data_IF_159986487413
#
_entry.id   IF_159986487413
#
_cell.length_a   1.000
_cell.length_b   1.000
_cell.length_c   1.000
_cell.angle_alpha   90.00
_cell.angle_beta   90.00
_cell.angle_gamma   90.00
#
_symmetry.space_group_name_H-M   'P 1'
#
loop_
_entity.id
_entity.type
_entity.pdbx_description
1 polymer ?
2 non-polymer ?
3 non-polymer ?
4 non-polymer ?
5 water ?
#
# COMPACT_ATOMS: atom_id res chain seq x y z
N UNK A 16 -7.58 27.11 10.81
CA UNK A 16 -8.38 28.15 10.17
C UNK A 16 -9.84 27.69 10.06
N UNK A 17 -10.72 28.67 9.94
CA UNK A 17 -12.14 28.52 10.20
C UNK A 17 -12.82 27.62 9.19
N UNK A 18 -14.00 27.14 9.56
CA UNK A 18 -14.91 26.55 8.59
C UNK A 18 -15.79 27.67 8.03
N UNK A 19 -15.87 27.76 6.70
CA UNK A 19 -16.72 28.76 6.06
C UNK A 19 -18.19 28.42 6.23
N UNK A 20 -18.55 27.21 5.91
CA UNK A 20 -19.81 26.63 6.33
C UNK A 20 -19.63 25.15 6.25
N UNK A 21 -20.75 24.41 6.18
CA UNK A 21 -20.72 22.97 6.10
C UNK A 21 -21.58 22.48 4.95
N UNK A 22 -21.04 21.59 4.12
CA UNK A 22 -21.76 21.14 2.94
C UNK A 22 -23.05 20.42 3.31
N UNK A 23 -23.07 19.66 4.41
CA UNK A 23 -24.29 18.93 4.73
C UNK A 23 -25.29 19.78 5.52
N UNK A 24 -24.99 21.06 5.74
CA UNK A 24 -25.95 22.02 6.25
C UNK A 24 -26.50 22.89 5.12
N UNK A 25 -25.61 23.32 4.22
CA UNK A 25 -26.03 24.07 3.04
C UNK A 25 -26.76 23.20 2.04
N UNK A 26 -26.39 21.93 1.94
CA UNK A 26 -26.90 21.05 0.91
C UNK A 26 -26.85 19.61 1.43
N UNK A 27 -26.29 18.68 0.67
CA UNK A 27 -26.12 17.29 1.10
C UNK A 27 -24.77 16.79 0.61
N UNK A 28 -24.44 15.56 1.02
CA UNK A 28 -23.37 14.81 0.37
C UNK A 28 -23.70 14.73 -1.12
N UNK A 29 -22.67 14.78 -1.97
CA UNK A 29 -22.82 14.48 -3.40
C UNK A 29 -22.90 12.97 -3.61
N UNK A 30 -24.12 12.45 -3.67
CA UNK A 30 -24.39 11.03 -3.64
C UNK A 30 -23.85 10.28 -4.86
N UNK A 31 -23.65 10.98 -5.97
CA UNK A 31 -23.14 10.37 -7.20
C UNK A 31 -21.64 10.53 -7.35
N UNK A 32 -20.97 11.14 -6.37
CA UNK A 32 -19.53 11.30 -6.49
C UNK A 32 -18.83 9.95 -6.53
N UNK A 33 -17.82 9.78 -7.39
CA UNK A 33 -17.13 8.50 -7.43
C UNK A 33 -16.55 8.08 -6.08
N UNK A 34 -16.04 9.00 -5.29
CA UNK A 34 -15.45 8.57 -4.02
C UNK A 34 -16.53 8.30 -2.98
N UNK A 35 -17.74 8.86 -3.15
CA UNK A 35 -18.81 8.43 -2.27
C UNK A 35 -19.21 7.01 -2.60
N UNK A 36 -19.29 6.69 -3.88
CA UNK A 36 -19.64 5.32 -4.24
C UNK A 36 -18.55 4.33 -3.78
N UNK A 37 -17.28 4.74 -3.80
CA UNK A 37 -16.21 3.87 -3.32
C UNK A 37 -16.28 3.70 -1.80
N UNK A 38 -16.60 4.77 -1.09
CA UNK A 38 -16.89 4.72 0.35
C UNK A 38 -18.01 3.74 0.66
N UNK A 39 -19.07 3.72 -0.16
CA UNK A 39 -20.16 2.80 0.11
C UNK A 39 -19.72 1.36 -0.10
N UNK A 40 -18.91 1.12 -1.12
CA UNK A 40 -18.38 -0.22 -1.37
C UNK A 40 -17.44 -0.65 -0.24
N UNK A 41 -16.65 0.28 0.28
CA UNK A 41 -15.73 -0.04 1.36
C UNK A 41 -16.46 -0.49 2.62
N UNK A 42 -17.56 0.16 2.96
CA UNK A 42 -18.32 -0.27 4.13
C UNK A 42 -18.90 -1.66 3.94
N UNK A 43 -19.45 -1.92 2.76
CA UNK A 43 -20.06 -3.22 2.49
C UNK A 43 -19.03 -4.33 2.52
N UNK A 44 -17.85 -4.06 1.95
CA UNK A 44 -16.84 -5.08 1.74
C UNK A 44 -15.71 -5.01 2.75
N UNK A 45 -15.82 -4.17 3.79
CA UNK A 45 -14.72 -3.95 4.71
C UNK A 45 -14.95 -4.49 6.11
N UNK A 46 -15.61 -5.64 6.21
CA UNK A 46 -16.03 -6.13 7.51
C UNK A 46 -15.00 -7.01 8.19
N UNK A 47 -13.99 -7.49 7.47
CA UNK A 47 -13.11 -8.49 8.05
C UNK A 47 -12.38 -7.93 9.26
N UNK A 48 -11.96 -8.86 10.15
CA UNK A 48 -11.28 -8.43 11.37
C UNK A 48 -10.07 -9.34 11.58
N UNK A 49 -8.85 -8.78 11.63
CA UNK A 49 -7.66 -9.62 11.81
C UNK A 49 -7.69 -10.43 13.09
N UNK A 50 -8.41 -9.92 14.10
CA UNK A 50 -8.53 -10.61 15.38
C UNK A 50 -9.28 -11.92 15.26
N UNK A 51 -9.98 -12.16 14.17
CA UNK A 51 -10.73 -13.42 13.98
C UNK A 51 -9.91 -14.49 13.27
N UNK A 52 -8.73 -14.18 12.78
CA UNK A 52 -7.94 -15.13 11.99
C UNK A 52 -7.33 -16.13 12.94
N UNK A 53 -7.47 -17.42 12.61
CA UNK A 53 -6.83 -18.47 13.40
C UNK A 53 -5.39 -18.65 12.90
N UNK A 54 -4.42 -18.31 13.74
CA UNK A 54 -3.00 -18.45 13.39
C UNK A 54 -2.36 -19.68 14.02
N UNK A 55 -3.15 -20.57 14.63
CA UNK A 55 -2.57 -21.71 15.36
C UNK A 55 -1.77 -22.63 14.44
N UNK A 56 -2.25 -22.86 13.22
CA UNK A 56 -1.48 -23.68 12.29
C UNK A 56 -0.25 -22.95 11.77
N UNK A 57 -0.30 -21.62 11.63
CA UNK A 57 0.89 -20.89 11.22
C UNK A 57 2.00 -21.05 12.25
N UNK A 58 1.61 -21.04 13.52
CA UNK A 58 2.57 -21.22 14.61
C UNK A 58 3.25 -22.57 14.49
N UNK A 59 2.45 -23.63 14.31
CA UNK A 59 3.04 -24.96 14.14
C UNK A 59 3.92 -25.04 12.89
N UNK A 60 3.45 -24.45 11.77
CA UNK A 60 4.22 -24.45 10.54
C UNK A 60 5.57 -23.79 10.74
N UNK A 61 5.58 -22.63 11.37
CA UNK A 61 6.83 -21.90 11.52
C UNK A 61 7.78 -22.68 12.42
N UNK A 62 7.26 -23.29 13.48
CA UNK A 62 8.10 -24.03 14.41
C UNK A 62 8.69 -25.27 13.78
N UNK A 63 7.98 -25.86 12.82
CA UNK A 63 8.48 -27.05 12.11
C UNK A 63 9.57 -26.71 11.14
N UNK A 64 9.66 -25.47 10.67
CA UNK A 64 10.71 -25.08 9.75
C UNK A 64 12.08 -25.16 10.44
N UNK A 65 13.09 -25.41 9.62
CA UNK A 65 14.47 -25.33 10.08
C UNK A 65 14.88 -23.87 10.18
N UNK A 66 15.92 -23.60 10.98
CA UNK A 66 16.37 -22.22 11.14
C UNK A 66 16.57 -21.55 9.79
N UNK A 67 17.14 -22.27 8.83
CA UNK A 67 17.40 -21.69 7.51
C UNK A 67 16.10 -21.42 6.77
N UNK A 68 15.13 -22.31 6.91
CA UNK A 68 13.82 -22.07 6.31
C UNK A 68 13.12 -20.89 7.00
N UNK A 69 13.26 -20.80 8.32
CA UNK A 69 12.61 -19.73 9.09
C UNK A 69 13.00 -18.34 8.60
N UNK A 70 14.30 -18.09 8.39
CA UNK A 70 14.71 -16.73 8.02
C UNK A 70 14.44 -16.44 6.57
N UNK A 71 14.19 -17.45 5.75
CA UNK A 71 13.83 -17.20 4.36
C UNK A 71 12.54 -16.40 4.26
N UNK A 72 11.62 -16.61 5.20
CA UNK A 72 10.34 -15.90 5.18
C UNK A 72 10.44 -14.48 5.72
N UNK A 73 11.46 -14.17 6.50
CA UNK A 73 11.43 -12.94 7.30
C UNK A 73 11.64 -11.66 6.48
N UNK A 74 12.48 -11.65 5.45
CA UNK A 74 12.68 -10.38 4.71
C UNK A 74 11.39 -9.84 4.13
N UNK A 75 10.55 -10.69 3.56
CA UNK A 75 9.30 -10.18 3.00
C UNK A 75 8.37 -9.67 4.10
N UNK A 76 8.29 -10.38 5.22
CA UNK A 76 7.43 -9.95 6.31
C UNK A 76 7.92 -8.64 6.88
N UNK A 77 9.24 -8.48 6.96
CA UNK A 77 9.81 -7.21 7.40
C UNK A 77 9.44 -6.08 6.46
N UNK A 78 9.43 -6.36 5.15
CA UNK A 78 9.05 -5.35 4.19
C UNK A 78 7.57 -5.01 4.30
N UNK A 79 6.72 -6.01 4.58
CA UNK A 79 5.31 -5.69 4.63
C UNK A 79 4.91 -5.01 5.93
N UNK A 80 5.46 -5.41 7.07
CA UNK A 80 5.05 -4.74 8.29
C UNK A 80 5.40 -3.27 8.26
N UNK A 81 6.58 -2.92 7.74
CA UNK A 81 6.91 -1.51 7.64
C UNK A 81 6.07 -0.80 6.60
N UNK A 82 5.83 -1.45 5.47
CA UNK A 82 5.00 -0.84 4.44
C UNK A 82 3.64 -0.47 5.01
N UNK A 83 3.00 -1.41 5.71
CA UNK A 83 1.65 -1.14 6.21
C UNK A 83 1.67 -0.07 7.30
N UNK A 84 2.69 -0.08 8.16
CA UNK A 84 2.76 0.96 9.17
C UNK A 84 3.00 2.31 8.54
N UNK A 85 3.88 2.38 7.55
CA UNK A 85 4.15 3.65 6.86
C UNK A 85 2.88 4.19 6.18
N UNK A 86 2.17 3.34 5.44
CA UNK A 86 1.01 3.88 4.75
C UNK A 86 -0.11 4.22 5.72
N UNK A 87 -0.18 3.59 6.90
CA UNK A 87 -1.20 4.01 7.86
C UNK A 87 -0.93 5.42 8.31
N UNK A 88 0.31 5.71 8.63
CA UNK A 88 0.64 7.04 9.14
C UNK A 88 0.60 8.07 8.02
N UNK A 89 1.07 7.69 6.85
CA UNK A 89 1.34 8.71 5.85
C UNK A 89 0.16 9.05 4.94
N UNK A 90 -1.02 8.47 5.12
CA UNK A 90 -2.18 8.95 4.41
C UNK A 90 -2.78 10.19 5.07
N UNK A 91 -2.41 10.50 6.31
CA UNK A 91 -3.07 11.58 7.02
C UNK A 91 -2.89 12.93 6.31
N UNK A 92 -1.73 13.26 5.74
CA UNK A 92 -1.63 14.55 5.05
C UNK A 92 -2.49 14.64 3.81
N UNK A 93 -2.73 13.52 3.14
CA UNK A 93 -3.61 13.54 1.98
C UNK A 93 -5.03 13.82 2.41
N UNK A 94 -5.47 13.18 3.49
CA UNK A 94 -6.79 13.45 4.00
C UNK A 94 -6.92 14.90 4.40
N UNK A 95 -5.89 15.46 5.03
CA UNK A 95 -5.96 16.86 5.42
C UNK A 95 -6.07 17.77 4.22
N UNK A 96 -5.22 17.53 3.21
CA UNK A 96 -5.21 18.39 2.03
C UNK A 96 -6.55 18.37 1.32
N UNK A 97 -7.14 17.20 1.16
CA UNK A 97 -8.43 17.13 0.48
C UNK A 97 -9.56 17.72 1.33
N UNK A 98 -9.50 17.56 2.66
CA UNK A 98 -10.49 18.19 3.53
C UNK A 98 -10.42 19.70 3.39
N UNK A 99 -9.20 20.24 3.36
CA UNK A 99 -9.04 21.69 3.29
C UNK A 99 -9.55 22.22 1.96
N UNK A 100 -9.48 21.42 0.92
CA UNK A 100 -10.06 21.76 -0.39
C UNK A 100 -11.56 21.52 -0.45
N UNK A 101 -12.19 21.08 0.64
CA UNK A 101 -13.63 20.88 0.66
C UNK A 101 -14.12 19.63 -0.01
N UNK A 102 -13.24 18.66 -0.27
CA UNK A 102 -13.60 17.45 -0.99
C UNK A 102 -14.13 16.42 0.02
N UNK A 103 -15.37 16.67 0.47
CA UNK A 103 -15.96 15.89 1.58
C UNK A 103 -16.03 14.41 1.26
N UNK A 104 -16.46 14.07 0.03
CA UNK A 104 -16.66 12.67 -0.28
C UNK A 104 -15.32 11.94 -0.33
N UNK A 105 -14.25 12.58 -0.81
CA UNK A 105 -12.92 11.96 -0.75
C UNK A 105 -12.56 11.66 0.71
N UNK A 106 -12.81 12.64 1.60
CA UNK A 106 -12.50 12.47 3.02
C UNK A 106 -13.27 11.30 3.60
N UNK A 107 -14.57 11.17 3.28
CA UNK A 107 -15.33 10.04 3.82
C UNK A 107 -14.70 8.74 3.38
N UNK A 108 -14.39 8.63 2.09
CA UNK A 108 -13.72 7.43 1.61
C UNK A 108 -12.39 7.20 2.33
N UNK A 109 -11.60 8.25 2.50
CA UNK A 109 -10.28 8.07 3.10
C UNK A 109 -10.39 7.58 4.55
N UNK A 110 -11.50 7.83 5.26
CA UNK A 110 -11.60 7.19 6.60
C UNK A 110 -11.60 5.66 6.48
N UNK A 111 -12.18 5.11 5.41
CA UNK A 111 -12.14 3.65 5.24
C UNK A 111 -10.77 3.20 4.80
N UNK A 112 -10.07 4.02 4.00
CA UNK A 112 -8.72 3.71 3.55
C UNK A 112 -7.78 3.61 4.75
N UNK A 113 -7.84 4.58 5.64
CA UNK A 113 -6.98 4.59 6.82
C UNK A 113 -7.29 3.43 7.75
N UNK A 114 -8.58 3.17 7.97
CA UNK A 114 -8.92 2.05 8.85
C UNK A 114 -8.51 0.71 8.25
N UNK A 115 -8.64 0.56 6.93
CA UNK A 115 -8.10 -0.63 6.27
C UNK A 115 -6.61 -0.79 6.59
N UNK A 116 -5.82 0.28 6.42
CA UNK A 116 -4.39 0.15 6.66
C UNK A 116 -4.09 -0.23 8.11
N UNK A 117 -4.86 0.30 9.06
CA UNK A 117 -4.71 -0.10 10.47
C UNK A 117 -4.89 -1.61 10.63
N UNK A 118 -5.93 -2.17 9.99
CA UNK A 118 -6.09 -3.63 10.01
C UNK A 118 -4.92 -4.35 9.37
N UNK A 119 -4.36 -3.80 8.29
CA UNK A 119 -3.22 -4.45 7.65
C UNK A 119 -2.02 -4.49 8.57
N UNK A 120 -1.72 -3.37 9.23
CA UNK A 120 -0.63 -3.33 10.23
C UNK A 120 -0.88 -4.38 11.29
N UNK A 121 -2.08 -4.39 11.82
CA UNK A 121 -2.46 -5.31 12.88
C UNK A 121 -2.29 -6.75 12.44
N UNK A 122 -2.69 -7.07 11.22
CA UNK A 122 -2.63 -8.47 10.77
C UNK A 122 -1.20 -8.98 10.80
N UNK A 123 -0.24 -8.24 10.21
CA UNK A 123 1.14 -8.73 10.17
C UNK A 123 1.73 -8.80 11.56
N UNK A 124 1.39 -7.83 12.43
CA UNK A 124 1.93 -7.87 13.79
C UNK A 124 1.34 -9.03 14.59
N UNK A 125 0.08 -9.37 14.37
CA UNK A 125 -0.49 -10.54 15.02
C UNK A 125 0.20 -11.80 14.56
N UNK A 126 0.53 -11.87 13.26
CA UNK A 126 1.21 -13.06 12.76
C UNK A 126 2.59 -13.19 13.38
N UNK A 127 3.32 -12.09 13.46
CA UNK A 127 4.65 -12.16 14.06
C UNK A 127 4.56 -12.64 15.52
N UNK A 128 3.64 -12.07 16.27
CA UNK A 128 3.44 -12.48 17.66
C UNK A 128 3.12 -13.96 17.73
N UNK A 129 2.24 -14.44 16.82
CA UNK A 129 1.75 -15.81 16.94
C UNK A 129 2.84 -16.81 16.65
N UNK A 130 3.69 -16.52 15.67
CA UNK A 130 4.72 -17.50 15.28
C UNK A 130 5.98 -17.39 16.12
N UNK A 131 6.09 -16.38 16.97
CA UNK A 131 7.21 -16.29 17.89
C UNK A 131 8.37 -15.44 17.47
N UNK A 132 8.19 -14.48 16.55
CA UNK A 132 9.25 -13.57 16.12
C UNK A 132 8.97 -12.12 16.48
N UNK A 133 7.92 -11.85 17.25
CA UNK A 133 7.63 -10.47 17.64
C UNK A 133 8.78 -9.79 18.35
N UNK A 134 9.57 -10.55 19.13
CA UNK A 134 10.73 -10.00 19.82
C UNK A 134 11.95 -9.78 18.91
N UNK A 135 11.94 -10.27 17.68
CA UNK A 135 13.06 -10.10 16.77
C UNK A 135 12.98 -8.76 16.03
N UNK A 136 14.09 -8.03 15.99
CA UNK A 136 14.12 -6.76 15.27
C UNK A 136 14.39 -7.06 13.80
N UNK A 137 13.35 -6.94 12.97
CA UNK A 137 13.45 -7.30 11.57
C UNK A 137 13.99 -6.16 10.67
N UNK A 138 14.43 -5.04 11.26
CA UNK A 138 14.93 -3.91 10.47
C UNK A 138 16.17 -4.25 9.67
N UNK A 139 16.89 -5.30 10.06
CA UNK A 139 18.07 -5.72 9.32
C UNK A 139 17.76 -6.08 7.87
N UNK A 140 16.49 -6.35 7.53
CA UNK A 140 16.14 -6.69 6.16
C UNK A 140 15.64 -5.49 5.35
N UNK A 141 15.88 -4.27 5.82
CA UNK A 141 15.59 -3.05 5.06
C UNK A 141 16.89 -2.48 4.52
N UNK A 142 17.14 -2.65 3.22
CA UNK A 142 18.38 -2.16 2.64
C UNK A 142 18.25 -0.67 2.32
N UNK A 143 19.29 -0.10 1.72
CA UNK A 143 19.28 1.34 1.45
C UNK A 143 18.15 1.74 0.52
N UNK A 144 17.88 0.94 -0.51
CA UNK A 144 16.81 1.27 -1.44
C UNK A 144 15.45 1.25 -0.74
N UNK A 145 15.22 0.25 0.10
CA UNK A 145 13.96 0.23 0.86
C UNK A 145 13.82 1.49 1.71
N UNK A 146 14.88 1.84 2.43
CA UNK A 146 14.83 3.03 3.28
C UNK A 146 14.59 4.29 2.45
N UNK A 147 15.19 4.39 1.27
CA UNK A 147 14.97 5.58 0.47
C UNK A 147 13.50 5.75 0.14
N UNK A 148 12.77 4.64 -0.05
CA UNK A 148 11.35 4.74 -0.37
C UNK A 148 10.53 4.95 0.91
N UNK A 149 10.68 4.06 1.88
CA UNK A 149 9.73 4.00 2.99
C UNK A 149 10.13 4.86 4.17
N UNK A 150 11.41 5.05 4.41
CA UNK A 150 11.79 5.91 5.51
C UNK A 150 11.84 7.36 5.11
N UNK A 151 12.00 7.66 3.80
CA UNK A 151 12.30 9.01 3.32
C UNK A 151 11.31 9.50 2.26
N UNK A 152 11.30 8.93 1.04
CA UNK A 152 10.55 9.54 -0.06
C UNK A 152 9.05 9.57 0.22
N UNK A 153 8.50 8.46 0.75
CA UNK A 153 7.07 8.43 1.03
C UNK A 153 6.68 9.49 2.05
N UNK A 154 7.23 9.51 3.26
CA UNK A 154 6.81 10.57 4.20
C UNK A 154 7.11 11.97 3.69
N UNK A 155 8.17 12.15 2.92
CA UNK A 155 8.48 13.51 2.45
C UNK A 155 7.41 13.99 1.47
N UNK A 156 7.01 13.11 0.55
CA UNK A 156 6.02 13.48 -0.45
C UNK A 156 4.67 13.75 0.21
N UNK A 157 4.31 12.96 1.22
CA UNK A 157 3.01 13.18 1.83
C UNK A 157 3.02 14.43 2.73
N UNK A 158 4.07 14.60 3.55
CA UNK A 158 4.09 15.74 4.46
C UNK A 158 4.15 17.06 3.74
N UNK A 159 4.70 17.07 2.52
CA UNK A 159 4.69 18.27 1.68
C UNK A 159 3.30 18.88 1.61
N UNK A 160 2.27 18.05 1.63
CA UNK A 160 0.91 18.51 1.40
C UNK A 160 0.40 19.45 2.48
N UNK A 161 1.02 19.44 3.68
CA UNK A 161 0.61 20.38 4.72
C UNK A 161 0.93 21.83 4.33
N UNK A 162 1.94 22.04 3.51
CA UNK A 162 2.32 23.40 3.12
C UNK A 162 2.21 23.67 1.64
N UNK A 163 1.94 22.66 0.83
CA UNK A 163 1.89 22.81 -0.63
C UNK A 163 0.93 21.74 -1.13
N UNK A 164 -0.30 22.14 -1.43
CA UNK A 164 -1.31 21.25 -1.99
C UNK A 164 -1.56 21.56 -3.46
N UNK A 165 -0.53 22.07 -4.14
CA UNK A 165 -0.62 22.32 -5.58
C UNK A 165 -0.92 21.02 -6.32
N UNK A 166 -1.46 21.10 -7.53
CA UNK A 166 -1.68 19.87 -8.31
C UNK A 166 -0.42 19.04 -8.50
N UNK A 167 0.75 19.69 -8.67
CA UNK A 167 2.00 18.96 -8.78
C UNK A 167 2.29 18.18 -7.51
N UNK A 168 2.03 18.78 -6.36
CA UNK A 168 2.34 18.13 -5.09
C UNK A 168 1.38 16.97 -4.86
N UNK A 169 0.09 17.16 -5.19
CA UNK A 169 -0.89 16.07 -5.02
C UNK A 169 -0.59 14.92 -5.98
N UNK A 170 -0.26 15.22 -7.24
CA UNK A 170 0.11 14.13 -8.15
C UNK A 170 1.32 13.36 -7.64
N UNK A 171 2.33 14.07 -7.10
CA UNK A 171 3.52 13.37 -6.69
C UNK A 171 3.23 12.49 -5.49
N UNK A 172 2.42 13.00 -4.58
CA UNK A 172 2.04 12.23 -3.39
C UNK A 172 1.29 10.95 -3.78
N UNK A 173 0.26 11.09 -4.62
CA UNK A 173 -0.49 9.91 -5.08
C UNK A 173 0.38 8.95 -5.89
N UNK A 174 1.33 9.48 -6.68
CA UNK A 174 2.24 8.62 -7.43
C UNK A 174 3.10 7.77 -6.50
N UNK A 175 3.80 8.38 -5.54
CA UNK A 175 4.64 7.64 -4.61
C UNK A 175 3.80 6.68 -3.76
N UNK A 176 2.69 7.17 -3.21
CA UNK A 176 1.92 6.38 -2.27
C UNK A 176 1.12 5.29 -2.99
N UNK A 177 0.27 5.68 -3.93
CA UNK A 177 -0.69 4.74 -4.47
C UNK A 177 -0.11 3.95 -5.63
N UNK A 178 0.69 4.58 -6.49
CA UNK A 178 1.10 3.89 -7.70
C UNK A 178 2.38 3.09 -7.52
N UNK A 179 3.30 3.54 -6.68
CA UNK A 179 4.58 2.87 -6.47
C UNK A 179 4.50 2.00 -5.21
N UNK A 180 4.26 2.60 -4.05
CA UNK A 180 4.30 1.83 -2.81
C UNK A 180 3.20 0.76 -2.81
N UNK A 181 1.94 1.16 -3.04
CA UNK A 181 0.85 0.18 -3.02
C UNK A 181 0.73 -0.54 -4.36
N UNK A 182 0.79 0.18 -5.46
CA UNK A 182 0.38 -0.43 -6.71
C UNK A 182 1.46 -1.20 -7.42
N UNK A 183 2.71 -1.01 -7.03
CA UNK A 183 3.82 -1.72 -7.62
C UNK A 183 4.45 -2.67 -6.60
N UNK A 184 4.94 -2.12 -5.48
CA UNK A 184 5.63 -2.97 -4.51
C UNK A 184 4.66 -3.86 -3.73
N UNK A 185 3.64 -3.29 -3.10
CA UNK A 185 2.75 -4.14 -2.31
C UNK A 185 2.05 -5.16 -3.20
N UNK A 186 1.55 -4.72 -4.35
CA UNK A 186 0.86 -5.66 -5.24
C UNK A 186 1.76 -6.84 -5.59
N UNK A 187 3.01 -6.57 -5.92
CA UNK A 187 3.94 -7.63 -6.29
C UNK A 187 4.30 -8.49 -5.10
N UNK A 188 4.38 -7.88 -3.92
CA UNK A 188 4.68 -8.63 -2.72
C UNK A 188 3.60 -9.62 -2.32
N UNK A 189 2.33 -9.19 -2.39
CA UNK A 189 1.21 -10.12 -2.19
C UNK A 189 1.39 -11.31 -3.10
N UNK A 190 1.50 -11.02 -4.39
CA UNK A 190 1.54 -12.08 -5.40
C UNK A 190 2.64 -13.07 -5.08
N UNK A 191 3.82 -12.53 -4.77
CA UNK A 191 5.00 -13.34 -4.47
C UNK A 191 4.75 -14.25 -3.29
N UNK A 192 4.20 -13.68 -2.22
CA UNK A 192 4.01 -14.47 -1.01
C UNK A 192 2.98 -15.57 -1.25
N UNK A 193 1.92 -15.24 -1.98
CA UNK A 193 0.93 -16.24 -2.37
C UNK A 193 1.58 -17.36 -3.18
N UNK A 194 2.31 -17.00 -4.23
CA UNK A 194 2.98 -18.01 -5.05
C UNK A 194 3.74 -18.98 -4.17
N UNK A 195 4.57 -18.46 -3.28
CA UNK A 195 5.53 -19.28 -2.55
C UNK A 195 4.82 -20.17 -1.53
N UNK A 196 4.02 -19.59 -0.63
CA UNK A 196 3.52 -20.37 0.49
C UNK A 196 2.20 -21.06 0.23
N UNK A 197 1.41 -20.57 -0.72
CA UNK A 197 0.21 -21.28 -1.11
C UNK A 197 0.56 -22.66 -1.64
N UNK A 198 1.56 -22.73 -2.52
CA UNK A 198 1.98 -24.00 -3.11
C UNK A 198 2.58 -24.92 -2.06
N UNK A 199 3.33 -24.35 -1.10
CA UNK A 199 3.88 -25.15 -0.01
C UNK A 199 2.81 -25.66 0.95
N UNK A 200 1.60 -25.10 0.91
CA UNK A 200 0.58 -25.42 1.89
C UNK A 200 0.85 -24.86 3.28
N UNK A 201 1.64 -23.79 3.38
CA UNK A 201 2.09 -23.20 4.63
C UNK A 201 1.33 -21.90 4.95
N UNK A 202 1.22 -21.61 6.24
CA UNK A 202 0.77 -20.32 6.76
C UNK A 202 -0.62 -19.96 6.28
N UNK A 203 -1.59 -20.83 6.51
CA UNK A 203 -2.95 -20.56 6.00
C UNK A 203 -3.57 -19.32 6.61
N UNK A 204 -3.26 -19.02 7.87
CA UNK A 204 -3.81 -17.81 8.48
C UNK A 204 -3.28 -16.55 7.82
N UNK A 205 -1.96 -16.48 7.60
CA UNK A 205 -1.36 -15.34 6.92
C UNK A 205 -1.90 -15.19 5.50
N UNK A 206 -2.07 -16.30 4.78
CA UNK A 206 -2.61 -16.18 3.42
C UNK A 206 -4.06 -15.73 3.42
N UNK A 207 -4.86 -16.13 4.42
CA UNK A 207 -6.21 -15.60 4.54
C UNK A 207 -6.17 -14.10 4.74
N UNK A 208 -5.31 -13.65 5.66
CA UNK A 208 -5.11 -12.22 5.88
C UNK A 208 -4.71 -11.49 4.61
N UNK A 209 -3.77 -12.05 3.86
CA UNK A 209 -3.33 -11.40 2.63
C UNK A 209 -4.47 -11.33 1.62
N UNK A 210 -5.32 -12.36 1.56
CA UNK A 210 -6.46 -12.29 0.65
C UNK A 210 -7.38 -11.12 0.97
N UNK A 211 -7.68 -10.93 2.26
CA UNK A 211 -8.53 -9.83 2.68
C UNK A 211 -7.85 -8.51 2.39
N UNK A 212 -6.53 -8.44 2.64
CA UNK A 212 -5.79 -7.21 2.39
C UNK A 212 -5.83 -6.84 0.91
N UNK A 213 -5.64 -7.84 0.04
CA UNK A 213 -5.66 -7.59 -1.40
C UNK A 213 -7.00 -7.04 -1.86
N UNK A 214 -8.10 -7.53 -1.27
CA UNK A 214 -9.41 -6.99 -1.62
C UNK A 214 -9.51 -5.52 -1.21
N UNK A 215 -9.01 -5.18 -0.03
CA UNK A 215 -9.03 -3.78 0.39
C UNK A 215 -8.24 -2.92 -0.57
N UNK A 216 -7.05 -3.39 -0.96
CA UNK A 216 -6.12 -2.56 -1.73
C UNK A 216 -6.64 -2.31 -3.14
N UNK A 217 -7.56 -3.15 -3.62
CA UNK A 217 -8.26 -2.83 -4.86
C UNK A 217 -8.98 -1.49 -4.81
N UNK A 218 -9.64 -1.18 -3.70
CA UNK A 218 -10.27 0.12 -3.57
C UNK A 218 -9.25 1.23 -3.47
N UNK A 219 -8.18 1.00 -2.71
CA UNK A 219 -7.20 2.05 -2.49
C UNK A 219 -6.60 2.52 -3.81
N UNK A 220 -6.31 1.59 -4.72
CA UNK A 220 -5.67 2.00 -5.97
C UNK A 220 -6.64 2.80 -6.82
N UNK A 221 -7.95 2.53 -6.71
CA UNK A 221 -8.93 3.33 -7.45
C UNK A 221 -8.94 4.78 -6.99
N UNK A 222 -8.69 5.03 -5.71
CA UNK A 222 -8.59 6.40 -5.23
C UNK A 222 -7.35 7.07 -5.82
N UNK A 223 -6.26 6.34 -5.90
CA UNK A 223 -5.05 6.93 -6.44
C UNK A 223 -5.23 7.26 -7.91
N UNK A 224 -5.88 6.36 -8.64
CA UNK A 224 -6.14 6.62 -10.05
C UNK A 224 -7.08 7.81 -10.23
N UNK A 225 -8.19 7.85 -9.47
CA UNK A 225 -9.11 8.98 -9.54
C UNK A 225 -8.38 10.29 -9.30
N UNK A 226 -7.55 10.32 -8.26
CA UNK A 226 -6.88 11.55 -7.87
C UNK A 226 -5.92 12.03 -8.96
N UNK A 227 -5.09 11.13 -9.46
CA UNK A 227 -4.13 11.53 -10.49
C UNK A 227 -4.86 11.94 -11.76
N UNK A 228 -5.85 11.17 -12.18
CA UNK A 228 -6.54 11.45 -13.44
C UNK A 228 -7.29 12.76 -13.39
N UNK A 229 -7.92 13.11 -12.25
CA UNK A 229 -8.68 14.36 -12.25
C UNK A 229 -7.75 15.56 -12.36
N UNK A 230 -6.53 15.44 -11.85
CA UNK A 230 -5.53 16.49 -11.98
C UNK A 230 -4.96 16.52 -13.40
N UNK A 231 -4.66 15.35 -13.96
CA UNK A 231 -4.20 15.29 -15.35
C UNK A 231 -5.25 15.85 -16.28
N UNK A 232 -6.53 15.66 -15.95
CA UNK A 232 -7.60 16.14 -16.82
C UNK A 232 -7.59 17.66 -16.93
N UNK A 233 -7.05 18.34 -15.92
CA UNK A 233 -6.98 19.80 -15.96
C UNK A 233 -5.89 20.30 -16.91
N UNK A 234 -4.84 19.51 -17.11
CA UNK A 234 -3.67 19.99 -17.84
C UNK A 234 -2.76 18.82 -18.19
N UNK A 235 -2.63 18.52 -19.49
CA UNK A 235 -1.82 17.41 -19.96
C UNK A 235 -0.39 17.50 -19.46
N UNK A 236 0.08 18.71 -19.18
CA UNK A 236 1.39 18.96 -18.61
C UNK A 236 1.66 17.96 -17.47
N UNK A 237 0.60 17.65 -16.72
CA UNK A 237 0.75 16.83 -15.54
C UNK A 237 0.90 15.35 -15.86
N UNK A 238 0.44 14.87 -17.03
CA UNK A 238 0.73 13.50 -17.43
C UNK A 238 2.23 13.25 -17.48
N UNK A 239 2.98 14.20 -18.06
CA UNK A 239 4.42 13.99 -18.14
C UNK A 239 5.08 14.04 -16.77
N UNK A 240 4.52 14.83 -15.85
CA UNK A 240 5.01 14.81 -14.46
C UNK A 240 4.80 13.45 -13.81
N UNK A 241 3.60 12.89 -13.98
CA UNK A 241 3.30 11.57 -13.42
C UNK A 241 4.30 10.54 -13.91
N UNK A 242 4.53 10.48 -15.22
CA UNK A 242 5.47 9.50 -15.75
C UNK A 242 6.86 9.74 -15.15
N UNK A 243 7.29 10.99 -15.06
CA UNK A 243 8.61 11.28 -14.52
C UNK A 243 8.75 10.83 -13.07
N UNK A 244 7.73 11.08 -12.24
CA UNK A 244 7.85 10.69 -10.84
C UNK A 244 7.86 9.16 -10.70
N UNK A 245 7.13 8.44 -11.57
CA UNK A 245 7.20 6.99 -11.57
C UNK A 245 8.62 6.52 -11.89
N UNK A 246 9.20 7.07 -12.96
CA UNK A 246 10.53 6.64 -13.38
C UNK A 246 11.58 6.99 -12.34
N UNK A 247 11.39 8.11 -11.64
CA UNK A 247 12.34 8.51 -10.60
C UNK A 247 12.48 7.46 -9.51
N UNK A 248 11.40 6.78 -9.18
CA UNK A 248 11.45 5.84 -8.08
C UNK A 248 11.84 4.43 -8.51
N UNK A 249 11.71 4.13 -9.79
CA UNK A 249 12.02 2.79 -10.28
C UNK A 249 13.37 2.26 -9.80
N UNK A 250 14.46 3.03 -9.79
CA UNK A 250 15.73 2.45 -9.36
C UNK A 250 15.69 1.90 -7.96
N UNK A 251 14.88 2.51 -7.09
CA UNK A 251 14.80 2.02 -5.72
C UNK A 251 13.88 0.83 -5.63
N UNK A 252 12.86 0.80 -6.49
CA UNK A 252 11.98 -0.37 -6.55
C UNK A 252 12.79 -1.58 -6.97
N UNK A 253 13.50 -1.47 -8.09
CA UNK A 253 14.20 -2.65 -8.58
C UNK A 253 15.42 -2.93 -7.73
N UNK A 254 15.97 -1.89 -7.09
CA UNK A 254 17.09 -2.10 -6.20
C UNK A 254 16.72 -2.86 -4.94
N UNK A 255 15.48 -2.69 -4.48
CA UNK A 255 15.01 -3.52 -3.37
C UNK A 255 14.74 -4.94 -3.84
N UNK A 256 14.13 -5.08 -5.02
CA UNK A 256 13.87 -6.41 -5.56
C UNK A 256 15.20 -7.16 -5.75
N UNK A 257 16.20 -6.50 -6.34
CA UNK A 257 17.50 -7.15 -6.49
C UNK A 257 18.06 -7.63 -5.16
N UNK A 258 17.85 -6.85 -4.09
CA UNK A 258 18.33 -7.24 -2.78
C UNK A 258 17.57 -8.45 -2.22
N UNK A 259 16.24 -8.44 -2.32
CA UNK A 259 15.47 -9.61 -1.87
C UNK A 259 15.84 -10.83 -2.68
N UNK A 260 16.00 -10.67 -4.00
CA UNK A 260 16.44 -11.77 -4.85
C UNK A 260 17.78 -12.32 -4.39
N UNK A 261 18.73 -11.42 -4.11
CA UNK A 261 20.07 -11.83 -3.67
C UNK A 261 20.02 -12.54 -2.32
N UNK A 262 19.14 -12.11 -1.41
CA UNK A 262 18.97 -12.81 -0.14
C UNK A 262 18.45 -14.23 -0.36
N UNK A 263 17.37 -14.36 -1.12
CA UNK A 263 16.72 -15.65 -1.26
C UNK A 263 17.57 -16.67 -2.00
N UNK A 264 18.24 -16.26 -3.07
CA UNK A 264 19.17 -17.13 -3.77
C UNK A 264 20.27 -17.62 -2.84
N UNK A 265 20.55 -16.88 -1.77
CA UNK A 265 21.55 -17.28 -0.79
C UNK A 265 21.00 -18.23 0.26
N UNK A 266 19.67 -18.39 0.34
CA UNK A 266 19.06 -19.39 1.22
C UNK A 266 17.91 -20.10 0.51
N UNK A 277 10.96 -21.47 -6.53
CA UNK A 277 10.83 -20.02 -6.64
C UNK A 277 11.49 -19.54 -7.93
N UNK A 278 10.67 -19.02 -8.84
CA UNK A 278 11.16 -18.41 -10.07
C UNK A 278 11.34 -16.93 -9.78
N UNK A 279 12.58 -16.51 -9.53
CA UNK A 279 12.84 -15.10 -9.28
C UNK A 279 12.72 -14.28 -10.56
N UNK A 280 13.24 -14.78 -11.68
CA UNK A 280 13.11 -14.06 -12.93
C UNK A 280 11.65 -13.77 -13.27
N UNK A 281 10.71 -14.54 -12.73
CA UNK A 281 9.28 -14.32 -12.99
C UNK A 281 8.60 -13.43 -11.96
N UNK A 282 9.12 -13.40 -10.73
CA UNK A 282 8.68 -12.36 -9.80
C UNK A 282 9.24 -11.01 -10.20
N UNK A 283 10.51 -10.96 -10.58
CA UNK A 283 11.10 -9.72 -11.05
C UNK A 283 10.31 -9.16 -12.21
N UNK A 284 9.77 -10.04 -13.07
CA UNK A 284 8.96 -9.59 -14.19
C UNK A 284 7.55 -9.20 -13.77
N UNK A 285 7.03 -9.75 -12.67
CA UNK A 285 5.74 -9.27 -12.21
C UNK A 285 5.84 -7.82 -11.76
N UNK A 286 6.96 -7.47 -11.14
CA UNK A 286 7.14 -6.09 -10.66
C UNK A 286 7.20 -5.14 -11.85
N UNK A 287 7.95 -5.52 -12.88
CA UNK A 287 8.01 -4.69 -14.08
C UNK A 287 6.64 -4.59 -14.72
N UNK A 288 5.90 -5.69 -14.74
CA UNK A 288 4.56 -5.70 -15.31
C UNK A 288 3.64 -4.75 -14.56
N UNK A 289 3.68 -4.77 -13.22
CA UNK A 289 2.79 -3.94 -12.42
C UNK A 289 3.11 -2.47 -12.61
N UNK A 290 4.39 -2.12 -12.59
CA UNK A 290 4.83 -0.75 -12.83
C UNK A 290 4.29 -0.22 -14.16
N UNK A 291 4.43 -1.01 -15.22
CA UNK A 291 3.90 -0.55 -16.50
C UNK A 291 2.39 -0.54 -16.54
N UNK A 292 1.72 -1.48 -15.86
CA UNK A 292 0.27 -1.47 -15.80
C UNK A 292 -0.24 -0.20 -15.12
N UNK A 293 0.43 0.24 -14.04
CA UNK A 293 -0.03 1.45 -13.36
C UNK A 293 0.02 2.65 -14.28
N UNK A 294 1.07 2.76 -15.09
CA UNK A 294 1.13 3.84 -16.08
C UNK A 294 -0.05 3.81 -17.03
N UNK A 295 -0.43 2.63 -17.52
CA UNK A 295 -1.52 2.54 -18.50
C UNK A 295 -2.88 2.90 -17.92
N UNK A 296 -3.00 2.98 -16.59
CA UNK A 296 -4.27 3.33 -15.99
C UNK A 296 -4.50 4.83 -15.91
N UNK A 297 -3.50 5.62 -16.28
CA UNK A 297 -3.62 7.05 -16.42
C UNK A 297 -3.50 7.39 -17.91
N UNK A 298 -4.40 8.22 -18.41
CA UNK A 298 -4.38 8.61 -19.82
C UNK A 298 -4.12 10.09 -19.95
N UNK A 299 -3.36 10.47 -20.98
CA UNK A 299 -3.00 11.87 -21.15
C UNK A 299 -4.22 12.77 -21.31
N UNK A 300 -5.38 12.20 -21.65
CA UNK A 300 -6.59 12.99 -21.85
C UNK A 300 -7.77 12.44 -21.06
X LIG B 1 -2.42 -1.96 3.16
X LIG C 1 -3.54 0.62 0.79
X LIG D 1 22.05 -0.38 -4.84
X LIG E 1 7.41 -5.97 -0.20
X LIG E 1 7.43 -5.81 -1.72
X LIG E 1 8.18 -6.97 -2.38
X LIG E 1 7.88 -7.01 -3.87
X LIG E 1 9.01 -7.67 -4.66
X LIG E 1 8.74 -9.16 -4.87
X LIG E 1 9.73 -9.75 -5.89
X LIG E 1 10.81 -10.54 -5.16
X LIG E 1 6.87 -5.08 0.54
X LIG E 1 7.97 -6.97 0.31
X LIG E 1 7.87 -4.98 -1.96
X LIG E 1 6.52 -5.80 -2.05
X LIG E 1 7.91 -7.80 -1.97
X LIG E 1 9.13 -6.85 -2.24
X LIG E 1 7.76 -6.11 -4.20
X LIG E 1 7.06 -7.51 -4.02
X LIG E 1 9.85 -7.57 -4.17
X LIG E 1 9.10 -7.24 -5.52
X LIG E 1 7.84 -9.27 -5.21
X LIG E 1 8.83 -9.63 -4.03
X LIG E 1 10.15 -9.03 -6.40
X LIG E 1 9.26 -10.34 -6.50
X LIG E 1 11.30 -9.95 -4.56
X LIG E 1 11.43 -10.91 -5.80
X LIG E 1 10.40 -11.26 -4.66
#
# INVERSE_FOLDING_TARGET
>A
MAHHHHHHVDDDDKMVHHDGFQTVKATIDWEHPMFKLYEKAKRNGKWNPADIDFSQDQKDFASLTSEEKISALPLVAGFSALEEAVTLDILPMAHALARQGRLEDVLFLTTFMHDEAKHVEMFSRWQQAVGIGQMDLSVFHNDHYKRIFYEALPEAMNRLYADDSPEAVIRAATVYNMIVEGTLAESGYYTFRQIYKKAGLFPGLLQGIDYLNMDEGRHIQFGIYTIQRIVNEDERYYELFIRYMDELWPHVIGYVDYLTELGKRQQQLARTYALEIDYDLLRHYVIKQFNLRKKQISRTKRVDVVEGLEKTAAES
>B hetero
1 MN MN
>C hetero
1 FE2 FE
>D hetero
1 FE2 FE
>E hetero
1 OCA C1 C2 C3 C4 C5 C6 C7 C8 O1 O2 H21 H22 H31 H32 H41 H42 H51 H52 H61 H62 H71 H72 H81 H82 H83
#
